data_IF_969283737993
#
_entry.id   IF_969283737993
#
_cell.length_a   1.000
_cell.length_b   1.000
_cell.length_c   1.000
_cell.angle_alpha   90.00
_cell.angle_beta   90.00
_cell.angle_gamma   90.00
#
_symmetry.space_group_name_H-M   'P 1'
#
loop_
_entity.id
_entity.type
_entity.pdbx_description
1 polymer ?
#
# COMPACT_ATOMS: atom_id res chain seq x y z
N UNK A 1 -26.99 9.28 -4.44
CA UNK A 1 -27.35 9.80 -5.84
C UNK A 1 -26.67 9.52 -6.73
N UNK A 2 -26.81 9.06 -8.15
CA UNK A 2 -26.07 8.52 -9.44
C UNK A 2 -25.94 9.89 -9.74
N UNK A 3 -26.46 11.00 -9.44
CA UNK A 3 -26.15 12.84 -10.29
C UNK A 3 -25.29 12.90 -9.34
N UNK A 4 -24.66 12.65 -8.21
CA UNK A 4 -23.95 12.95 -7.74
C UNK A 4 -22.23 12.32 -7.73
N UNK A 5 -22.60 11.59 -8.24
CA UNK A 5 -21.12 10.65 -8.87
C UNK A 5 -20.67 10.93 -10.19
N UNK A 6 -19.53 11.85 -9.67
CA UNK A 6 -18.84 12.28 -11.06
C UNK A 6 -17.70 11.72 -11.12
N UNK A 7 -17.00 11.67 -12.21
CA UNK A 7 -15.41 11.05 -12.57
C UNK A 7 -14.55 12.77 -12.23
N UNK A 8 -14.00 12.29 -10.93
CA UNK A 8 -13.17 13.10 -11.00
C UNK A 8 -11.85 13.27 -11.52
N UNK A 9 -11.28 12.05 -11.79
CA UNK A 9 -10.25 12.04 -12.50
C UNK A 9 -10.29 10.67 -13.85
N UNK A 10 -9.62 11.38 -15.16
CA UNK A 10 -9.85 10.49 -15.75
C UNK A 10 -8.78 9.38 -16.18
N UNK A 11 -9.10 8.33 -17.08
CA UNK A 11 -7.60 7.04 -16.87
C UNK A 11 -6.19 7.65 -17.15
N UNK A 12 -6.62 9.01 -17.93
CA UNK A 12 -5.16 9.32 -17.83
C UNK A 12 -4.72 10.14 -17.01
N UNK A 13 -5.65 10.57 -16.37
CA UNK A 13 -4.68 11.54 -14.85
C UNK A 13 -4.91 10.48 -14.14
N UNK A 14 -5.30 9.45 -13.83
CA UNK A 14 -4.65 7.96 -13.00
C UNK A 14 -3.42 7.44 -13.49
N UNK A 15 -3.63 7.33 -14.61
CA UNK A 15 -1.88 6.93 -14.90
C UNK A 15 -0.93 7.72 -14.82
N UNK A 16 -0.86 8.74 -15.18
CA UNK A 16 -0.04 10.22 -14.91
C UNK A 16 0.19 10.01 -13.33
N UNK A 17 -1.01 10.11 -12.83
CA UNK A 17 -0.56 9.91 -11.25
C UNK A 17 0.46 8.70 -10.97
N UNK A 18 0.12 7.65 -11.50
CA UNK A 18 -0.07 6.29 -10.93
C UNK A 18 2.18 6.54 -11.47
N UNK A 19 2.38 6.84 -12.76
CA UNK A 19 3.23 7.23 -12.85
C UNK A 19 4.37 8.11 -12.28
N UNK A 20 3.74 9.12 -11.68
CA UNK A 20 4.58 10.39 -10.47
C UNK A 20 5.17 9.54 -9.27
N UNK A 21 4.03 8.83 -8.73
CA UNK A 21 4.19 8.11 -7.58
C UNK A 21 5.31 7.27 -8.04
N UNK A 22 5.61 6.46 -9.47
CA UNK A 22 6.51 5.43 -9.41
C UNK A 22 7.92 6.08 -9.47
N UNK A 23 8.08 7.15 -10.03
CA UNK A 23 9.14 8.10 -10.03
C UNK A 23 9.42 8.47 -8.68
N UNK A 24 8.48 8.70 -7.99
CA UNK A 24 8.92 9.37 -6.94
C UNK A 24 9.13 8.38 -5.80
N UNK A 25 8.62 7.17 -5.75
CA UNK A 25 9.35 6.00 -4.77
C UNK A 25 10.90 5.72 -5.34
N UNK A 26 11.02 5.66 -6.88
CA UNK A 26 12.17 5.31 -7.82
C UNK A 26 13.10 6.48 -7.31
N UNK A 27 12.78 7.88 -6.69
CA UNK A 27 13.92 8.85 -6.30
C UNK A 27 14.34 8.19 -4.96
N UNK A 28 13.19 8.29 -4.22
CA UNK A 28 13.13 8.63 -2.71
C UNK A 28 13.71 7.14 -2.01
N UNK A 29 14.09 6.14 -3.34
CA UNK A 29 14.37 5.30 -2.91
C UNK A 29 15.47 4.47 -3.69
N UNK A 30 16.69 5.47 -4.06
CA UNK A 30 17.93 5.57 -5.14
C UNK A 30 18.67 4.64 -4.26
N UNK A 31 19.11 3.79 -4.91
CA UNK A 31 20.27 2.93 -4.37
C UNK A 31 20.17 1.54 -3.53
N UNK A 32 18.35 1.34 -3.05
CA UNK A 32 18.19 0.50 -2.41
C UNK A 32 17.19 -0.48 -3.34
N UNK A 33 16.57 -1.53 -2.56
CA UNK A 33 15.16 -2.16 -3.35
C UNK A 33 14.06 -2.25 -2.30
N UNK A 34 13.18 -1.90 -3.07
CA UNK A 34 11.52 -1.93 -2.45
C UNK A 34 10.98 -2.88 -2.57
N UNK A 35 10.39 -3.38 -1.33
CA UNK A 35 9.41 -4.37 -0.88
C UNK A 35 7.95 -4.05 -0.95
N UNK A 36 7.40 -4.43 -2.00
CA UNK A 36 6.05 -3.68 -2.17
C UNK A 36 5.10 -4.95 -1.45
N UNK A 37 4.17 -4.66 -0.15
CA UNK A 37 2.97 -5.33 -0.06
C UNK A 37 1.90 -5.40 -0.43
N UNK A 38 0.90 -6.03 -0.55
CA UNK A 38 -0.24 -5.83 -1.57
C UNK A 38 -1.55 -6.31 -0.61
N UNK A 39 -2.09 -5.83 0.13
CA UNK A 39 -3.66 -6.14 0.69
C UNK A 39 -4.54 -6.19 -0.03
N UNK A 40 -4.86 -8.22 -0.41
CA UNK A 40 -5.62 -8.39 -1.59
C UNK A 40 -6.55 -8.21 -0.95
N UNK A 41 -8.43 -7.79 -1.68
CA UNK A 41 -7.79 -8.11 -3.22
C UNK A 41 -7.65 -6.79 -4.20
N UNK A 42 -8.16 -5.44 -3.14
CA UNK A 42 -8.18 -4.19 -4.05
C UNK A 42 -7.01 -3.60 -4.54
N UNK A 43 -6.15 -3.70 -3.76
CA UNK A 43 -4.45 -2.95 -4.09
C UNK A 43 -4.26 -3.85 -5.41
N UNK A 44 -4.47 -5.09 -5.57
CA UNK A 44 -3.51 -5.62 -6.59
C UNK A 44 -3.20 -4.85 -8.17
N UNK A 45 -4.29 -4.40 -8.96
CA UNK A 45 -4.39 -3.99 -10.39
C UNK A 45 -3.25 -2.77 -10.19
N UNK A 46 -3.46 -1.69 -8.82
CA UNK A 46 -2.65 -0.50 -8.92
C UNK A 46 -1.69 -0.95 -8.22
N UNK A 47 -0.88 -1.63 -7.83
CA UNK A 47 0.22 -2.51 -7.71
C UNK A 47 1.09 -2.57 -8.38
N UNK A 48 0.83 -3.90 -9.53
CA UNK A 48 1.27 -4.27 -10.97
C UNK A 48 1.53 -3.12 -11.89
N UNK A 49 0.42 -2.20 -11.78
CA UNK A 49 1.17 -0.85 -12.91
C UNK A 49 1.64 -0.12 -12.14
N UNK A 50 1.72 0.04 -10.41
CA UNK A 50 2.68 0.90 -10.12
C UNK A 50 4.09 0.33 -10.22
N UNK A 51 4.13 -1.34 -9.93
CA UNK A 51 5.88 -2.04 -9.89
C UNK A 51 6.42 -1.70 -11.37
N UNK A 52 5.57 -1.24 -12.12
CA UNK A 52 5.85 -1.05 -13.61
C UNK A 52 6.83 0.34 -13.71
N UNK A 53 6.34 1.11 -12.70
CA UNK A 53 6.94 2.41 -12.92
C UNK A 53 8.13 2.37 -12.37
N UNK A 54 8.38 1.95 -11.74
CA UNK A 54 9.36 2.11 -10.61
C UNK A 54 10.68 1.23 -10.79
N UNK A 55 11.68 2.35 -11.43
CA UNK A 55 12.85 1.67 -11.46
C UNK A 55 13.82 1.49 -10.96
N UNK A 56 14.00 1.24 -9.42
CA UNK A 56 14.43 0.92 -8.42
C UNK A 56 14.30 -0.61 -8.61
N UNK A 57 15.12 -1.92 -7.66
CA UNK A 57 14.73 -3.22 -7.49
C UNK A 57 13.73 -3.25 -7.03
N UNK A 58 12.63 -4.14 -7.71
CA UNK A 58 10.96 -3.99 -6.81
C UNK A 58 11.18 -5.46 -6.01
N UNK A 59 10.66 -6.14 -5.50
CA UNK A 59 9.93 -7.15 -4.84
C UNK A 59 8.56 -7.46 -4.41
N UNK A 60 7.91 -8.13 -4.68
CA UNK A 60 6.33 -8.47 -4.52
C UNK A 60 5.88 -9.24 -3.71
N UNK A 61 4.86 -9.05 -2.26
CA UNK A 61 4.28 -9.84 -2.04
C UNK A 61 2.67 -9.50 -1.40
N UNK A 62 2.27 -10.74 -1.24
CA UNK A 62 0.70 -10.48 -0.44
C UNK A 62 0.22 -10.74 0.44
N UNK A 63 -0.88 -10.05 1.40
CA UNK A 63 -1.50 -10.73 2.19
C UNK A 63 -2.81 -10.75 1.97
N UNK A 64 -3.38 -11.06 2.60
CA UNK A 64 -4.98 -10.99 2.63
C UNK A 64 -5.37 -11.12 4.70
N UNK A 65 -6.26 -10.14 4.53
CA UNK A 65 -6.78 -10.19 6.51
C UNK A 65 -8.32 -9.84 5.52
N UNK A 66 -8.91 -10.27 7.09
CA UNK A 66 -10.31 -9.98 7.12
C UNK A 66 -10.99 -9.47 8.83
N UNK A 67 -11.80 -8.19 8.67
CA UNK A 67 -11.67 -7.95 9.93
C UNK A 67 -12.18 -8.88 11.08
N UNK A 68 -11.71 -8.69 11.99
CA UNK A 68 -12.33 -9.48 12.93
C UNK A 68 -13.57 -9.63 13.48
N UNK A 69 -14.61 -10.16 13.60
CA UNK A 69 -15.76 -10.42 14.04
C UNK A 69 -16.49 -9.97 12.71
N UNK A 70 -18.00 -9.50 13.45
CA UNK A 70 -18.74 -9.03 12.51
C UNK A 70 -19.35 -7.21 12.66
N UNK A 71 -18.79 -6.95 13.60
CA UNK A 71 -18.46 -5.53 14.01
C UNK A 71 -17.56 -5.09 13.85
N UNK A 72 -17.15 -4.37 12.31
CA UNK A 72 -15.64 -3.69 11.91
C UNK A 72 -15.18 -2.47 12.18
N UNK A 73 -16.41 -2.09 12.88
CA UNK A 73 -16.22 -0.54 13.46
C UNK A 73 -16.06 -0.22 14.55
N UNK A 74 -15.76 -1.10 15.26
CA UNK A 74 -15.89 -1.09 16.98
C UNK A 74 -13.67 -1.07 17.38
N UNK A 75 -13.17 -2.27 16.86
CA UNK A 75 -12.15 -2.21 16.96
C UNK A 75 -10.59 -2.34 16.14
N UNK A 76 -10.89 -2.13 14.45
CA UNK A 76 -10.05 -2.66 13.72
C UNK A 76 -9.03 -3.77 13.75
N UNK A 77 -9.94 -4.68 14.70
CA UNK A 77 -9.11 -5.68 14.70
C UNK A 77 -8.84 -6.44 13.71
N UNK A 78 -7.59 -6.88 13.06
CA UNK A 78 -8.08 -8.45 11.96
C UNK A 78 -7.00 -9.24 12.09
N UNK A 79 -7.69 -10.18 10.76
CA UNK A 79 -7.46 -11.75 11.03
C UNK A 79 -6.69 -12.20 9.93
N UNK A 80 -5.27 -12.02 10.05
CA UNK A 80 -4.53 -12.37 8.83
C UNK A 80 -5.05 -14.24 8.52
N UNK A 81 -5.60 -13.56 6.76
CA UNK A 81 -6.08 -14.51 6.28
C UNK A 81 -4.90 -15.49 5.58
N UNK A 82 -4.30 -14.82 4.64
CA UNK A 82 -3.19 -15.39 4.28
C UNK A 82 -1.92 -14.22 4.49
N UNK A 83 -1.27 -15.03 5.39
CA UNK A 83 0.14 -13.77 5.29
C UNK A 83 1.29 -13.99 4.56
N UNK A 84 2.32 -13.04 4.46
CA UNK A 84 3.16 -12.57 3.43
C UNK A 84 4.40 -13.96 3.99
N UNK A 85 4.66 -14.41 2.33
CA UNK A 85 5.65 -15.18 1.66
C UNK A 85 6.62 -15.33 2.61
N UNK A 86 7.54 -13.52 2.59
CA UNK A 86 8.86 -13.41 3.16
C UNK A 86 8.78 -12.24 3.91
N UNK A 87 10.08 -12.46 4.90
CA UNK A 87 10.22 -11.40 6.12
C UNK A 87 10.09 -10.01 5.88
N UNK A 88 9.35 -9.31 6.63
CA UNK A 88 9.76 -7.76 6.22
C UNK A 88 11.33 -7.27 6.53
N UNK A 89 12.06 -8.02 7.29
CA UNK A 89 13.04 -7.48 8.36
C UNK A 89 14.01 -7.08 7.80
N UNK A 90 14.56 -5.77 7.85
CA UNK A 90 15.28 -5.07 7.19
C UNK A 90 15.32 -4.42 5.97
N UNK A 91 13.93 -4.67 5.59
CA UNK A 91 13.07 -4.61 3.91
C UNK A 91 13.08 -3.15 4.38
N UNK A 92 13.00 -2.18 2.74
CA UNK A 92 12.55 -1.18 2.82
C UNK A 92 10.99 -1.48 2.40
N UNK A 93 9.60 -1.59 2.93
CA UNK A 93 8.70 -2.02 2.76
C UNK A 93 7.35 -0.91 2.46
N UNK A 94 6.82 -0.64 1.43
CA UNK A 94 6.03 0.01 1.03
C UNK A 94 4.16 -0.79 1.12
N UNK A 95 3.30 -0.44 1.97
CA UNK A 95 2.03 -1.31 1.86
C UNK A 95 0.99 -0.35 0.79
N UNK A 96 0.73 -1.49 0.09
CA UNK A 96 -0.31 -0.78 -1.26
C UNK A 96 -1.58 -1.05 -1.23
N UNK A 97 -2.48 0.00 -1.17
CA UNK A 97 -4.02 0.06 -1.00
C UNK A 97 -4.48 0.81 -2.05
N UNK A 98 -5.85 -0.15 -2.25
CA UNK A 98 -6.60 0.46 -3.06
C UNK A 98 -7.05 1.52 -2.94
N UNK A 99 -8.22 1.60 -1.32
CA UNK A 99 -8.90 2.63 -1.09
C UNK A 99 -8.45 2.27 1.12
N UNK A 100 -8.56 3.85 1.13
CA UNK A 100 -8.61 3.41 2.71
C UNK A 100 -9.93 3.92 3.48
N UNK A 101 -10.32 2.97 3.39
CA UNK A 101 -11.95 2.44 3.81
C UNK A 101 -12.18 3.25 5.81
N UNK A 102 -11.44 2.58 6.02
CA UNK A 102 -11.54 2.78 7.99
C UNK A 102 -9.93 2.76 7.92
N UNK A 103 -9.65 4.08 8.79
CA UNK A 103 -8.23 4.20 9.42
C UNK A 103 -7.90 3.21 10.56
N UNK A 104 -8.42 2.59 11.41
CA UNK A 104 -8.26 2.01 12.02
C UNK A 104 -8.22 0.57 11.98
N UNK A 105 -8.96 0.00 10.52
CA UNK A 105 -8.49 -1.51 10.12
C UNK A 105 -6.75 -1.23 9.75
N UNK A 106 -6.80 -0.47 8.81
CA UNK A 106 -5.30 0.17 8.26
C UNK A 106 -4.18 0.24 9.43
N UNK A 107 -4.27 1.04 10.34
CA UNK A 107 -3.55 1.19 11.71
C UNK A 107 -3.07 0.30 12.52
N UNK A 108 -3.93 -0.70 12.55
CA UNK A 108 -3.91 -1.81 13.08
C UNK A 108 -2.88 -2.97 12.48
N UNK A 109 -3.00 -2.54 11.02
CA UNK A 109 -2.39 -3.56 10.09
C UNK A 109 -0.82 -2.92 9.99
N UNK A 110 -0.89 -1.60 9.84
CA UNK A 110 0.67 -0.89 9.87
C UNK A 110 1.27 -1.08 11.34
N UNK A 111 0.82 -1.27 12.35
CA UNK A 111 1.28 -1.24 13.36
C UNK A 111 1.78 -2.88 13.27
N UNK A 112 0.96 -3.27 13.04
CA UNK A 112 1.26 -4.99 13.07
C UNK A 112 2.66 -5.30 12.21
N UNK A 113 2.71 -4.83 11.22
CA UNK A 113 3.72 -5.19 10.48
C UNK A 113 5.05 -4.41 10.39
N UNK A 114 4.60 -3.09 11.18
CA UNK A 114 5.96 -2.05 12.15
C UNK A 114 6.63 -3.25 12.87
N UNK A 115 6.25 -4.66 13.61
CA UNK A 115 6.38 -4.88 14.73
C UNK A 115 7.58 -6.03 13.69
N UNK A 116 7.39 -6.14 12.55
CA UNK A 116 8.43 -7.40 11.96
C UNK A 116 9.45 -6.85 11.71
N UNK A 117 9.91 -5.44 11.88
CA UNK A 117 11.39 -5.15 12.04
C UNK A 117 11.83 -4.86 10.51
N UNK A 118 10.97 -3.93 10.00
CA UNK A 118 11.49 -3.43 8.75
C UNK A 118 12.16 -2.25 8.91
N UNK A 119 12.94 -2.17 7.39
CA UNK A 119 14.06 -0.83 7.95
C UNK A 119 13.01 0.01 7.73
N UNK A 120 12.32 0.42 6.77
CA UNK A 120 11.10 1.23 7.07
C UNK A 120 9.65 1.21 6.67
N UNK A 121 8.76 1.40 6.70
CA UNK A 121 7.10 1.46 6.03
C UNK A 121 6.78 2.18 6.28
N UNK A 122 6.01 2.47 4.68
CA UNK A 122 5.09 3.50 4.24
C UNK A 122 4.45 2.90 4.21
N UNK A 123 3.18 3.76 3.13
CA UNK A 123 1.83 3.67 3.18
C UNK A 123 1.29 4.43 1.61
N UNK A 124 1.12 3.53 0.41
CA UNK A 124 0.82 4.25 -0.83
C UNK A 124 -1.08 3.74 -1.07
N UNK A 125 -1.58 4.54 -1.42
CA UNK A 125 -2.59 4.21 -1.24
C UNK A 125 -3.44 4.79 -3.14
N UNK A 126 -4.15 4.09 -3.51
CA UNK A 126 -4.16 4.44 -5.10
C UNK A 126 -3.81 5.73 -5.97
N UNK A 127 -3.78 6.91 -4.58
CA UNK A 127 -3.45 8.37 -5.71
C UNK A 127 -2.96 8.93 -4.81
N UNK A 128 -2.26 8.26 -3.57
CA UNK A 128 -1.49 8.84 -2.18
C UNK A 128 -0.07 8.31 -2.10
N UNK A 129 0.45 8.96 -2.08
CA UNK A 129 2.46 8.19 -1.75
C UNK A 129 2.66 9.56 -1.14
N UNK A 130 2.96 9.36 0.27
CA UNK A 130 3.71 10.40 1.65
C UNK A 130 5.43 9.84 1.07
N UNK A 131 5.90 10.49 1.08
CA UNK A 131 7.84 10.66 0.81
C UNK A 131 7.95 10.69 2.39
N UNK A 132 9.54 10.14 2.41
CA UNK A 132 9.64 9.75 3.99
C UNK A 132 10.01 11.06 4.27
N UNK A 133 9.32 11.41 5.71
CA UNK A 133 10.31 12.38 6.45
C UNK A 133 11.89 12.65 6.32
N UNK A 134 12.28 13.92 6.22
CA UNK A 134 14.06 13.98 6.19
C UNK A 134 13.81 13.97 7.91
N UNK A 135 14.55 13.73 8.77
CA UNK A 135 14.75 13.33 9.56
C UNK A 135 16.09 13.02 10.35
#
# INVERSE_FOLDING_TARGET
MAEHIRVLLTEEEVDKRIQEIGEQISKDYAGKQVHLVCVLKGGSFFMCELAKRITVPVSLDFMSVSSYGSDTKSSGVVKIVKDLDESLKDKEVIVVEDIVDSGRTLSYLLEMLKDRGPASLRLCTCLLYTSPSPR
#
